data_IF_589466440405
#
_entry.id   IF_589466440405
#
_cell.length_a   1.000
_cell.length_b   1.000
_cell.length_c   1.000
_cell.angle_alpha   90.00
_cell.angle_beta   90.00
_cell.angle_gamma   90.00
#
_symmetry.space_group_name_H-M   'P 1'
#
loop_
_entity.id
_entity.type
_entity.pdbx_description
1 polymer ?
#
# COMPACT_ATOMS: atom_id res chain seq x y z
N UNK A 1 13.34 -11.83 10.18
CA UNK A 1 14.67 -11.53 10.36
C UNK A 1 15.25 -10.53 9.37
N UNK A 2 15.90 -9.44 8.76
CA UNK A 2 16.56 -8.81 7.79
C UNK A 2 17.05 -9.70 6.95
N UNK A 3 17.79 -8.77 6.19
CA UNK A 3 18.72 -9.39 4.97
C UNK A 3 19.67 -9.37 5.61
N UNK A 4 20.36 -10.47 6.29
CA UNK A 4 21.95 -9.79 6.41
C UNK A 4 22.88 -9.85 5.26
N UNK A 5 22.62 -9.94 4.10
CA UNK A 5 23.79 -9.88 3.24
C UNK A 5 23.01 -8.10 2.77
N UNK A 6 22.25 -7.27 2.97
CA UNK A 6 21.82 -5.79 2.93
C UNK A 6 22.79 -5.28 3.71
N UNK A 7 22.53 -5.67 5.16
CA UNK A 7 23.33 -5.28 6.37
C UNK A 7 25.27 -4.96 6.48
N UNK A 8 25.22 -6.36 5.82
CA UNK A 8 26.41 -6.86 5.02
C UNK A 8 27.17 -5.31 4.21
N UNK A 9 26.78 -5.42 3.20
CA UNK A 9 27.38 -4.71 2.27
C UNK A 9 27.36 -3.67 2.65
N UNK A 10 26.26 -2.80 3.13
CA UNK A 10 26.37 -1.63 3.45
C UNK A 10 26.58 -1.24 4.97
N UNK A 11 27.79 -1.48 5.63
CA UNK A 11 27.95 -1.67 6.77
C UNK A 11 29.61 -1.55 6.84
N UNK A 12 30.71 -0.83 7.90
CA UNK A 12 31.98 -0.68 8.21
C UNK A 12 32.91 -1.14 6.75
N UNK A 13 33.87 -2.53 7.12
CA UNK A 13 35.11 -2.60 6.06
C UNK A 13 33.98 -2.76 4.96
N UNK A 14 33.02 -3.78 5.25
CA UNK A 14 32.55 -4.54 4.12
C UNK A 14 32.16 -4.16 2.88
N UNK A 15 30.98 -2.67 3.32
CA UNK A 15 30.88 -1.98 2.52
C UNK A 15 32.27 -1.67 1.08
N UNK A 16 32.97 -1.06 2.05
CA UNK A 16 34.42 -0.89 0.88
C UNK A 16 35.11 -1.78 0.12
N UNK A 17 34.75 -3.15 0.78
CA UNK A 17 34.79 -4.45 -0.17
C UNK A 17 33.76 -5.10 -1.07
N UNK A 18 32.58 -4.88 -0.91
CA UNK A 18 31.53 -4.91 -1.69
C UNK A 18 31.88 -4.05 -2.70
N UNK A 19 32.03 -2.75 -2.65
CA UNK A 19 32.15 -1.52 -3.55
C UNK A 19 33.72 -1.84 -4.73
N UNK A 20 34.89 -2.64 -4.05
CA UNK A 20 35.83 -2.80 -4.63
C UNK A 20 35.41 -3.95 -5.63
N UNK A 21 34.28 -5.02 -4.92
CA UNK A 21 33.96 -6.71 -5.56
C UNK A 21 33.01 -5.68 -6.76
N UNK A 22 32.64 -4.72 -6.95
CA UNK A 22 31.71 -4.74 -7.91
C UNK A 22 29.81 -6.06 -7.13
N UNK A 23 30.30 -5.94 -6.28
CA UNK A 23 28.82 -6.61 -5.67
C UNK A 23 27.67 -5.66 -5.18
N UNK A 24 26.29 -6.53 -5.99
CA UNK A 24 25.06 -5.69 -5.34
C UNK A 24 24.74 -4.64 -4.60
N UNK A 25 24.90 -3.45 -3.97
CA UNK A 25 24.10 -2.93 -2.70
C UNK A 25 23.02 -2.21 -2.80
N UNK A 26 21.86 -2.94 -2.39
CA UNK A 26 20.41 -2.38 -2.52
C UNK A 26 20.32 -1.08 -1.58
N UNK A 27 19.88 -0.23 -1.58
CA UNK A 27 20.04 0.85 -0.45
C UNK A 27 19.04 0.63 0.82
N UNK A 28 19.80 0.88 1.70
CA UNK A 28 18.59 0.69 2.90
C UNK A 28 17.44 2.04 3.05
N UNK A 29 16.30 1.33 3.02
CA UNK A 29 14.77 2.32 2.50
C UNK A 29 14.92 2.50 3.64
N UNK A 30 14.41 4.05 3.36
CA UNK A 30 14.06 5.16 4.74
C UNK A 30 12.36 4.67 4.69
N UNK A 31 12.33 3.85 6.11
CA UNK A 31 11.05 3.94 6.60
C UNK A 31 10.53 4.64 7.81
N UNK A 32 9.48 4.65 8.05
CA UNK A 32 8.43 5.88 9.27
C UNK A 32 9.38 5.71 9.93
N UNK A 33 9.68 6.84 10.79
CA UNK A 33 10.45 6.91 12.22
C UNK A 33 9.24 8.75 12.48
N UNK A 34 8.70 8.20 13.53
CA UNK A 34 8.06 9.79 14.35
C UNK A 34 8.85 10.58 14.57
N UNK A 35 10.03 10.43 14.85
CA UNK A 35 11.26 11.59 14.69
C UNK A 35 11.79 12.19 13.52
N UNK A 36 11.47 11.67 12.07
CA UNK A 36 11.71 12.46 11.21
C UNK A 36 11.32 13.20 10.40
N UNK A 37 11.67 14.28 9.72
CA UNK A 37 10.64 15.15 8.56
C UNK A 37 9.46 13.94 7.52
N UNK A 38 8.27 14.70 7.13
CA UNK A 38 7.95 14.01 5.77
C UNK A 38 8.71 13.66 4.68
N UNK A 39 9.59 14.66 4.49
CA UNK A 39 10.48 14.31 3.42
C UNK A 39 12.08 14.67 3.69
N UNK A 40 13.24 14.20 2.91
CA UNK A 40 14.28 14.58 3.39
C UNK A 40 15.27 15.77 2.77
N UNK A 41 14.39 16.65 2.56
CA UNK A 41 14.98 17.67 2.13
C UNK A 41 13.91 18.65 1.08
N UNK A 42 13.89 19.63 0.50
CA UNK A 42 12.81 20.46 -0.59
C UNK A 42 12.06 19.45 -1.34
N UNK A 43 10.40 19.85 -1.35
CA UNK A 43 9.76 19.29 -2.54
C UNK A 43 9.46 20.15 -3.63
N UNK A 44 10.38 19.80 -5.11
CA UNK A 44 10.13 20.61 -6.29
C UNK A 44 9.14 20.12 -6.83
N UNK A 45 8.15 21.07 -6.49
CA UNK A 45 6.63 21.21 -7.84
C UNK A 45 7.13 21.65 -9.09
N UNK A 46 6.60 20.72 -9.86
CA UNK A 46 6.71 21.41 -11.29
C UNK A 46 5.03 21.02 -12.22
N UNK A 47 4.92 21.78 -12.92
CA UNK A 47 3.58 21.48 -13.45
C UNK A 47 3.06 22.87 -13.75
N UNK A 48 1.96 23.41 -14.73
CA UNK A 48 1.49 24.68 -14.35
C UNK A 48 -0.35 24.76 -14.00
N UNK A 49 -0.65 25.50 -13.64
CA UNK A 49 -2.64 25.54 -13.23
C UNK A 49 -2.85 25.19 -11.69
N UNK A 50 -3.66 25.68 -11.41
CA UNK A 50 -4.71 25.58 -10.01
C UNK A 50 -4.30 24.32 -9.57
N UNK A 51 -4.01 23.23 -9.83
CA UNK A 51 -3.26 22.22 -8.70
C UNK A 51 -1.88 21.91 -8.61
N UNK A 52 -1.53 22.69 -9.09
CA UNK A 52 0.41 22.86 -9.06
C UNK A 52 0.25 23.53 -7.58
N UNK A 53 -0.40 25.01 -7.30
CA UNK A 53 -0.66 26.05 -6.56
C UNK A 53 -1.29 25.69 -5.84
N UNK A 54 -2.32 24.78 -5.51
CA UNK A 54 -3.06 24.38 -4.46
C UNK A 54 -1.69 23.48 -3.81
N UNK A 55 -1.34 22.11 -4.23
CA UNK A 55 -0.64 21.34 -3.81
C UNK A 55 0.56 22.31 -3.16
N UNK A 56 1.30 22.96 -3.42
CA UNK A 56 2.54 23.87 -2.70
C UNK A 56 1.78 24.55 -1.75
N UNK A 57 0.54 24.95 -1.82
CA UNK A 57 0.20 25.49 -0.88
C UNK A 57 0.11 24.56 0.58
N UNK A 58 -0.88 23.64 0.07
CA UNK A 58 -0.89 22.31 0.89
C UNK A 58 0.29 21.74 1.38
N UNK A 59 1.63 21.29 0.64
CA UNK A 59 2.98 21.36 1.42
C UNK A 59 3.30 22.47 2.12
N UNK A 60 3.25 23.86 2.19
CA UNK A 60 3.94 24.93 2.61
C UNK A 60 2.46 24.83 4.10
N UNK A 61 1.47 24.45 4.18
CA UNK A 61 0.63 24.53 5.62
C UNK A 61 1.46 22.96 6.83
N UNK A 62 2.20 22.14 5.41
CA UNK A 62 2.79 20.78 6.30
C UNK A 62 4.26 21.05 6.83
N UNK A 63 5.03 22.58 6.91
CA UNK A 63 5.62 23.27 7.10
C UNK A 63 6.65 22.34 6.36
N UNK A 64 6.76 22.16 5.03
CA UNK A 64 7.94 21.43 3.63
C UNK A 64 8.04 22.82 3.18
N UNK A 65 9.25 22.53 2.47
CA UNK A 65 10.04 23.58 1.96
C UNK A 65 9.74 23.42 0.66
N UNK A 66 8.93 24.70 -0.37
CA UNK A 66 8.57 24.27 -1.72
C UNK A 66 9.64 25.31 -2.63
N UNK A 67 10.29 24.22 -3.69
CA UNK A 67 10.72 25.37 -4.66
C UNK A 67 9.53 24.65 -6.17
N UNK A 68 9.24 26.09 -7.07
CA UNK A 68 8.65 25.93 -8.49
C UNK A 68 9.47 25.52 -9.27
N UNK A 69 10.97 25.79 -9.74
CA UNK A 69 12.15 26.01 -10.13
C UNK A 69 13.54 24.74 -9.73
N UNK A 70 13.36 23.91 -10.65
CA UNK A 70 14.99 23.39 -10.17
C UNK A 70 16.06 24.10 -9.71
N UNK A 71 16.77 24.11 -8.74
CA UNK A 71 17.70 25.04 -8.42
C UNK A 71 18.98 24.15 -8.66
N UNK A 72 20.17 23.81 -9.47
CA UNK A 72 21.21 22.99 -9.48
C UNK A 72 22.04 22.66 -8.11
N UNK A 73 22.52 21.20 -8.68
CA UNK A 73 22.82 20.71 -6.85
C UNK A 73 22.67 20.87 -5.72
N UNK A 74 21.11 21.65 -5.79
CA UNK A 74 20.16 21.79 -4.40
C UNK A 74 19.45 19.97 -3.98
N UNK A 75 19.88 19.54 -3.02
CA UNK A 75 19.13 18.19 -2.44
C UNK A 75 17.84 18.20 -2.50
N UNK A 76 16.98 17.56 -3.26
CA UNK A 76 15.65 17.52 -2.96
C UNK A 76 15.16 16.48 -2.45
N UNK A 77 14.50 16.67 -1.14
CA UNK A 77 13.26 15.59 -0.88
C UNK A 77 12.56 14.69 -1.72
N UNK A 78 11.69 15.80 -2.45
CA UNK A 78 10.66 14.83 -3.95
C UNK A 78 10.94 15.86 -4.51
N UNK A 79 9.80 15.35 -6.03
CA UNK A 79 9.29 15.88 -7.16
C UNK A 79 8.11 15.78 -7.16
N UNK A 80 7.43 17.00 -7.20
CA UNK A 80 6.18 16.21 -7.66
C UNK A 80 5.84 16.71 -9.22
N UNK A 81 5.28 16.30 -9.85
CA UNK A 81 5.29 16.21 -11.30
C UNK A 81 3.48 16.41 -11.76
N UNK A 82 3.29 17.86 -11.72
CA UNK A 82 1.66 18.09 -11.90
C UNK A 82 1.14 18.29 -13.26
N UNK A 83 0.42 17.31 -13.68
CA UNK A 83 0.12 16.69 -15.21
C UNK A 83 -1.40 16.66 -15.21
N UNK A 84 -2.20 17.30 -14.84
CA UNK A 84 -3.69 17.39 -14.83
C UNK A 84 -4.15 17.29 -16.00
N UNK A 85 -3.26 18.70 -16.53
CA UNK A 85 -3.65 19.58 -17.29
C UNK A 85 -3.71 18.53 -18.82
N UNK A 86 -2.81 18.11 -18.73
CA UNK A 86 -2.23 17.17 -19.99
C UNK A 86 -3.84 16.78 -21.27
N UNK A 87 -3.41 17.31 -21.93
CA UNK A 87 -4.47 17.48 -23.00
C UNK A 87 -3.77 16.99 -24.55
N UNK A 88 -2.89 17.12 -25.09
CA UNK A 88 -2.13 16.49 -25.73
C UNK A 88 -0.63 15.90 -25.40
N UNK A 89 -0.04 14.75 -25.89
CA UNK A 89 1.13 14.26 -25.68
C UNK A 89 2.29 14.75 -25.51
N UNK A 90 2.09 16.68 -26.13
CA UNK A 90 3.39 16.97 -26.07
C UNK A 90 2.97 18.42 -24.85
N UNK A 91 2.57 18.03 -24.29
CA UNK A 91 1.91 18.74 -22.87
C UNK A 91 2.71 17.87 -21.86
N UNK A 92 3.23 16.56 -22.01
CA UNK A 92 4.25 15.71 -21.09
C UNK A 92 5.89 16.68 -20.87
N UNK A 93 6.16 17.16 -22.26
CA UNK A 93 7.30 17.46 -22.54
C UNK A 93 8.40 18.15 -21.34
N UNK A 94 7.41 19.15 -20.98
CA UNK A 94 8.71 20.90 -20.00
C UNK A 94 8.61 20.52 -18.53
N UNK A 95 7.22 20.06 -18.05
CA UNK A 95 7.83 19.51 -16.80
C UNK A 95 8.20 18.55 -16.59
N UNK A 96 8.36 17.46 -17.43
CA UNK A 96 9.27 15.84 -17.05
C UNK A 96 11.04 16.58 -17.21
N UNK A 97 10.89 16.97 -18.79
CA UNK A 97 12.53 17.44 -18.66
C UNK A 97 13.40 18.05 -17.54
N UNK A 98 12.45 18.96 -16.97
CA UNK A 98 12.48 20.12 -15.71
C UNK A 98 13.00 18.89 -14.42
N UNK A 99 12.37 17.83 -14.32
CA UNK A 99 11.88 16.38 -13.12
C UNK A 99 13.27 15.76 -13.67
N UNK A 100 13.19 15.31 -14.77
CA UNK A 100 14.78 14.55 -15.24
C UNK A 100 15.79 15.34 -15.18
N UNK A 101 16.13 16.31 -15.47
CA UNK A 101 17.23 17.42 -14.98
C UNK A 101 17.67 17.11 -13.27
N UNK A 102 16.35 17.17 -12.59
CA UNK A 102 16.37 17.16 -11.38
C UNK A 102 16.96 15.79 -10.52
N UNK A 103 15.92 14.74 -11.26
CA UNK A 103 16.48 13.50 -10.62
C UNK A 103 18.19 12.95 -10.29
N UNK A 104 19.29 13.48 -10.63
CA UNK A 104 20.66 13.54 -9.52
C UNK A 104 20.63 14.06 -8.43
N UNK A 105 19.59 15.27 -8.73
CA UNK A 105 19.55 16.16 -6.98
C UNK A 105 18.82 15.23 -6.02
N UNK A 106 17.83 14.04 -6.27
CA UNK A 106 17.05 13.49 -5.64
C UNK A 106 18.00 12.86 -3.95
N UNK A 107 17.14 13.07 -2.96
CA UNK A 107 18.00 12.33 -1.85
C UNK A 107 18.04 10.94 -1.85
N UNK A 108 18.74 10.14 -0.69
CA UNK A 108 18.48 8.87 -0.78
C UNK A 108 17.40 9.08 -0.18
N UNK A 109 16.47 7.74 -0.34
CA UNK A 109 14.74 7.40 -0.18
C UNK A 109 13.87 8.57 0.12
N UNK A 110 14.00 9.47 -1.74
CA UNK A 110 13.38 10.48 -1.73
C UNK A 110 12.03 10.07 -2.77
N UNK A 111 11.53 10.72 -3.39
CA UNK A 111 10.03 10.54 -4.03
C UNK A 111 9.64 11.10 -5.20
N UNK A 112 9.59 10.44 -5.93
CA UNK A 112 8.74 11.48 -7.32
C UNK A 112 7.51 11.32 -7.59
N UNK A 113 6.73 11.87 -7.54
CA UNK A 113 5.14 11.33 -7.67
C UNK A 113 4.28 12.71 -8.66
N UNK A 114 3.46 11.71 -9.63
CA UNK A 114 2.75 12.38 -10.68
C UNK A 114 1.49 12.73 -9.79
N UNK A 115 0.67 14.09 -10.38
CA UNK A 115 -0.70 14.09 -10.46
C UNK A 115 -1.52 14.10 -11.95
N UNK A 116 -2.30 13.57 -11.94
CA UNK A 116 -2.64 13.52 -13.25
C UNK A 116 -4.23 13.18 -12.96
N UNK A 117 -4.80 13.16 -14.48
CA UNK A 117 -6.36 12.92 -14.65
C UNK A 117 -6.20 10.84 -15.48
N UNK A 118 -7.29 10.53 -15.28
CA UNK A 118 -7.56 9.06 -16.12
C UNK A 118 -7.79 9.64 -17.33
N UNK A 119 -7.08 8.25 -17.72
CA UNK A 119 -7.46 8.10 -19.40
C UNK A 119 -8.86 7.70 -19.66
N UNK A 120 -10.00 8.55 -20.08
CA UNK A 120 -11.11 8.09 -19.68
C UNK A 120 -11.66 8.05 -21.30
N UNK A 121 -12.76 6.64 -21.55
CA UNK A 121 -13.13 6.36 -22.62
C UNK A 121 -13.61 7.30 -23.79
N UNK A 122 -14.10 8.43 -22.75
CA UNK A 122 -15.08 9.45 -23.60
C UNK A 122 -14.33 10.33 -24.12
N UNK A 123 -13.12 10.33 -23.65
CA UNK A 123 -11.89 11.29 -24.10
C UNK A 123 -11.75 11.15 -25.60
N UNK A 124 -11.40 12.65 -26.26
CA UNK A 124 -10.59 13.00 -27.68
C UNK A 124 -9.20 12.39 -27.43
N UNK A 125 -8.51 11.48 -28.65
CA UNK A 125 -7.73 10.81 -28.84
C UNK A 125 -6.78 10.64 -28.53
N UNK A 126 -6.15 12.41 -28.22
CA UNK A 126 -4.69 12.93 -28.28
C UNK A 126 -5.35 13.20 -26.53
N UNK A 127 -5.94 13.95 -25.73
CA UNK A 127 -5.73 13.83 -24.43
C UNK A 127 -5.72 12.01 -24.33
N UNK A 128 -6.88 11.55 -24.28
CA UNK A 128 -6.03 9.97 -24.16
C UNK A 128 -4.94 9.25 -24.27
N UNK A 129 -4.89 9.91 -24.92
CA UNK A 129 -2.89 9.40 -25.15
C UNK A 129 -2.03 10.25 -24.44
N UNK A 130 -2.56 11.44 -24.09
CA UNK A 130 -1.49 12.11 -23.22
C UNK A 130 -1.51 11.62 -21.93
N UNK A 131 -2.65 11.12 -21.30
CA UNK A 131 -2.88 10.76 -19.69
C UNK A 131 -2.19 9.55 -19.59
N UNK A 132 -2.45 8.41 -20.81
CA UNK A 132 -2.17 7.24 -20.62
C UNK A 132 -0.37 7.25 -21.12
N UNK A 133 -0.10 8.57 -21.29
CA UNK A 133 1.45 8.21 -21.74
C UNK A 133 1.76 8.61 -20.39
N UNK A 134 1.66 9.45 -19.23
CA UNK A 134 1.91 9.77 -17.94
C UNK A 134 2.27 7.90 -16.90
N UNK A 135 1.43 7.12 -17.29
CA UNK A 135 1.53 6.15 -16.77
C UNK A 135 2.47 5.09 -17.23
N UNK A 136 3.27 5.28 -18.69
CA UNK A 136 4.59 4.78 -18.93
C UNK A 136 5.53 5.54 -18.98
N UNK A 137 5.45 6.78 -18.33
CA UNK A 137 6.48 7.70 -17.67
C UNK A 137 6.81 7.42 -16.60
N UNK A 138 6.15 7.40 -15.55
CA UNK A 138 6.10 6.99 -13.97
C UNK A 138 6.87 6.17 -13.88
N UNK A 139 6.37 4.77 -14.64
CA UNK A 139 6.90 3.56 -14.29
C UNK A 139 7.90 3.72 -14.73
N UNK A 140 8.61 3.90 -15.78
CA UNK A 140 9.80 4.36 -16.82
C UNK A 140 10.64 4.81 -15.31
N UNK A 141 10.26 6.67 -15.13
CA UNK A 141 11.19 7.09 -14.15
C UNK A 141 11.53 5.99 -12.45
N UNK A 142 10.46 5.46 -12.32
CA UNK A 142 10.62 4.38 -11.47
C UNK A 142 11.72 3.48 -11.45
N UNK A 143 11.66 2.70 -12.71
CA UNK A 143 13.03 1.86 -12.99
C UNK A 143 14.27 2.16 -13.04
N UNK A 144 14.50 3.89 -13.38
CA UNK A 144 15.76 4.62 -13.65
C UNK A 144 15.83 5.08 -12.32
N UNK A 145 15.24 5.39 -10.86
CA UNK A 145 15.65 5.99 -9.60
C UNK A 145 16.47 5.08 -9.38
N UNK A 146 17.42 5.84 -8.10
CA UNK A 146 18.14 4.96 -7.73
C UNK A 146 18.13 5.34 -5.82
N UNK A 147 19.35 4.67 -5.27
CA UNK A 147 19.36 4.94 -3.78
C UNK A 147 17.60 5.01 -2.59
N UNK A 148 17.34 3.84 -3.17
CA UNK A 148 15.82 3.27 -2.70
C UNK A 148 14.64 4.75 -3.00
N UNK A 149 15.03 5.56 -3.95
CA UNK A 149 13.95 6.04 -4.21
C UNK A 149 12.72 5.70 -4.93
N UNK A 150 11.46 6.43 -4.70
CA UNK A 150 10.00 5.72 -5.30
C UNK A 150 9.04 6.78 -5.99
N UNK A 151 8.62 5.88 -7.22
CA UNK A 151 7.93 7.09 -8.28
C UNK A 151 6.60 6.58 -8.07
N UNK A 152 5.54 7.47 -7.79
CA UNK A 152 4.05 6.59 -7.58
C UNK A 152 3.16 8.10 -8.03
N UNK A 153 2.11 7.24 -8.92
CA UNK A 153 0.89 8.59 -8.65
C UNK A 153 0.18 8.52 -8.22
N UNK A 154 -0.78 10.01 -8.08
CA UNK A 154 -2.11 10.56 -7.73
C UNK A 154 -3.05 10.57 -8.67
N UNK A 155 -4.33 9.43 -9.04
CA UNK A 155 -4.72 10.23 -9.99
C UNK A 155 -6.22 10.56 -9.93
N UNK A 156 -6.58 12.00 -10.12
CA UNK A 156 -7.55 12.49 -9.83
C UNK A 156 -8.93 12.08 -10.33
N UNK A 157 -9.88 11.55 -10.17
CA UNK A 157 -10.79 11.56 -11.17
C UNK A 157 -11.64 12.84 -11.00
N UNK A 158 -12.94 12.87 -12.31
CA UNK A 158 -13.30 13.51 -13.10
C UNK A 158 -14.06 14.57 -11.79
N UNK A 159 -13.88 15.60 -11.68
CA UNK A 159 -14.68 16.54 -10.86
C UNK A 159 -13.85 16.47 -9.02
N UNK A 160 -12.77 15.71 -9.10
CA UNK A 160 -11.88 15.67 -7.86
C UNK A 160 -10.77 16.51 -7.99
N UNK A 161 -10.98 17.41 -6.86
CA UNK A 161 -9.62 18.45 -6.57
C UNK A 161 -8.89 17.95 -5.95
N UNK A 162 -7.15 18.86 -6.42
CA UNK A 162 -6.00 18.52 -5.89
C UNK A 162 -5.98 18.92 -4.02
N UNK A 163 -6.86 19.51 -3.46
CA UNK A 163 -7.22 19.73 -2.01
C UNK A 163 -7.71 19.06 -1.51
N UNK A 164 -8.48 17.96 -2.27
CA UNK A 164 -9.79 16.96 -1.13
C UNK A 164 -8.93 16.06 -0.87
N UNK A 165 -9.48 15.60 0.91
CA UNK A 165 -9.04 15.06 1.89
C UNK A 165 -7.74 13.98 1.77
N UNK A 166 -8.80 12.86 0.76
CA UNK A 166 -7.94 11.98 -0.09
C UNK A 166 -7.01 12.27 -0.49
N UNK A 167 -6.68 13.02 -1.19
CA UNK A 167 -5.58 13.25 -2.28
C UNK A 167 -4.46 14.14 -1.37
N UNK A 168 -4.40 14.44 -0.30
CA UNK A 168 -3.72 14.87 1.08
C UNK A 168 -3.28 14.00 1.48
N UNK A 169 -4.42 12.80 2.13
CA UNK A 169 -3.88 11.77 2.18
C UNK A 169 -2.92 10.79 1.51
N UNK A 170 -3.02 10.31 0.62
CA UNK A 170 -2.52 10.05 -0.29
C UNK A 170 -1.04 10.26 -0.81
N UNK A 171 -1.39 11.63 -0.96
CA UNK A 171 0.18 12.93 -1.38
C UNK A 171 1.05 12.58 0.16
N UNK A 172 0.76 12.58 1.38
CA UNK A 172 1.38 12.69 2.83
C UNK A 172 1.80 11.02 2.57
N UNK A 173 0.97 10.53 2.68
CA UNK A 173 1.41 9.06 2.64
C UNK A 173 2.48 8.35 1.24
N UNK A 174 2.36 8.61 0.63
CA UNK A 174 3.55 8.40 -0.68
C UNK A 174 4.53 9.38 -0.37
N UNK A 175 4.87 10.46 0.05
CA UNK A 175 5.96 11.27 0.45
C UNK A 175 6.75 10.84 1.47
N UNK A 176 6.12 9.77 2.31
CA UNK A 176 6.33 9.98 3.50
C UNK A 176 7.50 8.50 3.84
N UNK A 177 8.29 8.08 4.95
CA UNK A 177 8.78 6.67 4.86
C UNK A 177 7.55 5.21 4.89
N UNK A 178 6.38 6.10 5.50
CA UNK A 178 5.18 4.89 5.16
C UNK A 178 5.26 3.89 3.76
N UNK A 179 5.70 4.71 2.69
CA UNK A 179 5.29 3.85 1.18
C UNK A 179 6.77 3.37 0.92
N UNK A 180 8.09 2.99 1.89
CA UNK A 180 8.80 2.82 0.82
C UNK A 180 9.14 1.88 0.74
N UNK A 181 8.27 0.81 -0.17
CA UNK A 181 8.22 -0.32 -0.48
C UNK A 181 7.02 -0.39 -1.72
N UNK A 182 6.15 0.97 -1.69
CA UNK A 182 5.83 1.28 -2.81
C UNK A 182 6.18 2.09 -4.17
N UNK A 183 6.13 1.42 -4.87
CA UNK A 183 6.59 2.54 -6.29
C UNK A 183 6.34 1.45 -7.69
N UNK A 184 6.21 2.50 -8.72
CA UNK A 184 5.40 2.45 -10.04
C UNK A 184 4.05 2.17 -9.82
N UNK A 185 3.33 2.46 -8.54
CA UNK A 185 1.97 2.45 -8.33
C UNK A 185 1.67 3.81 -8.65
N UNK A 186 0.08 3.64 -8.85
CA UNK A 186 -0.96 4.55 -8.81
C UNK A 186 -1.85 4.65 -7.77
N UNK A 187 -2.85 5.37 -6.69
CA UNK A 187 -3.62 5.65 -6.11
C UNK A 187 -4.65 6.68 -6.75
N UNK A 188 -5.64 6.16 -7.18
CA UNK A 188 -6.79 6.53 -7.77
C UNK A 188 -7.79 7.13 -6.61
N UNK A 189 -8.09 8.72 -6.60
CA UNK A 189 -9.01 9.25 -5.57
C UNK A 189 -10.11 9.81 -6.65
N UNK A 190 -11.66 8.76 -6.11
CA UNK A 190 -12.53 8.48 -6.77
C UNK A 190 -13.63 9.60 -6.24
N UNK A 191 -13.47 10.33 -5.67
CA UNK A 191 -14.52 10.97 -4.72
C UNK A 191 -13.61 12.43 -3.88
N UNK A 192 -14.55 13.71 -3.53
CA UNK A 192 -13.65 14.42 -2.23
C UNK A 192 -14.08 13.72 -1.51
N UNK A 193 -14.87 12.35 -0.80
CA UNK A 193 -14.58 11.68 0.57
C UNK A 193 -13.44 12.08 0.76
N UNK A 194 -13.50 12.34 2.88
CA UNK A 194 -12.70 12.57 3.49
C UNK A 194 -12.79 13.11 4.57
N UNK A 195 -11.91 12.72 5.62
CA UNK A 195 -12.35 13.69 6.85
C UNK A 195 -10.22 13.64 7.52
N UNK A 196 -9.56 14.54 7.12
CA UNK A 196 -8.55 15.01 7.40
C UNK A 196 -8.23 14.75 9.16
N UNK A 197 -7.18 13.78 9.70
CA UNK A 197 -7.25 14.06 10.87
C UNK A 197 -6.64 14.92 12.17
N UNK A 198 -7.41 14.83 12.91
CA UNK A 198 -6.49 16.30 14.05
C UNK A 198 -5.23 16.07 14.00
N UNK A 199 -4.99 15.13 14.31
CA UNK A 199 -3.33 14.31 14.40
C UNK A 199 -2.59 13.83 13.63
N UNK A 200 -1.87 13.92 12.34
CA UNK A 200 -1.46 13.13 11.65
C UNK A 200 0.00 12.05 12.10
N UNK A 201 -0.20 11.82 13.50
CA UNK A 201 0.57 10.65 14.28
C UNK A 201 -0.41 9.80 14.62
N UNK A 202 -1.81 9.94 14.92
CA UNK A 202 -2.58 8.93 15.73
C UNK A 202 -3.73 9.25 14.50
N UNK A 203 -3.91 8.92 12.98
CA UNK A 203 -4.95 9.11 12.33
C UNK A 203 -6.30 8.35 12.60
N UNK A 204 -5.53 7.04 12.97
CA UNK A 204 -7.31 5.85 13.46
C UNK A 204 -7.40 6.76 14.69
N UNK A 205 -6.97 7.24 15.59
CA UNK A 205 -7.34 7.76 17.12
C UNK A 205 -8.99 7.43 16.96
N UNK A 206 -9.73 7.14 17.88
CA UNK A 206 -10.84 6.50 18.20
C UNK A 206 -11.78 5.58 17.05
N UNK A 207 -10.42 4.91 16.41
CA UNK A 207 -11.41 3.72 15.68
C UNK A 207 -11.00 2.59 16.40
N UNK A 208 -12.18 1.54 15.92
CA UNK A 208 -11.95 0.63 16.57
C UNK A 208 -11.78 -0.89 15.21
N UNK A 209 -10.60 -1.66 15.34
CA UNK A 209 -10.16 -2.25 14.23
C UNK A 209 -9.93 -3.81 14.58
N UNK A 210 -10.85 -4.87 13.79
CA UNK A 210 -10.45 -6.36 13.50
C UNK A 210 -9.42 -6.67 12.42
N UNK A 211 -8.35 -7.60 13.03
CA UNK A 211 -6.83 -7.84 11.97
C UNK A 211 -7.30 -9.71 11.57
N UNK A 212 -7.71 -10.08 10.98
CA UNK A 212 -7.92 -11.74 10.82
C UNK A 212 -6.26 -12.16 10.25
N UNK A 213 -5.93 -13.23 10.89
CA UNK A 213 -4.55 -13.92 10.74
C UNK A 213 -3.31 -13.11 11.62
N UNK A 214 -3.74 -12.58 12.74
CA UNK A 214 -2.97 -11.44 13.55
C UNK A 214 -2.09 -12.34 14.53
N UNK A 215 -1.70 -13.75 14.54
CA UNK A 215 -0.87 -14.24 15.49
C UNK A 215 0.39 -13.89 15.16
N UNK A 216 0.92 -13.71 13.83
CA UNK A 216 2.42 -13.38 13.37
C UNK A 216 2.11 -12.98 12.05
N UNK A 217 3.77 -12.57 11.41
CA UNK A 217 3.87 -12.54 10.48
C UNK A 217 3.41 -10.90 10.03
N UNK A 218 2.77 -10.81 8.90
CA UNK A 218 1.94 -9.53 8.63
C UNK A 218 1.38 -9.09 8.86
N UNK A 219 -0.03 -10.02 9.86
CA UNK A 219 -1.10 -9.40 10.50
C UNK A 219 -0.38 -9.02 12.06
N UNK A 220 0.37 -9.73 12.12
CA UNK A 220 0.97 -9.30 13.58
C UNK A 220 1.31 -7.82 13.55
N UNK A 221 2.36 -7.35 12.11
CA UNK A 221 2.79 -6.31 12.06
C UNK A 221 1.63 -4.70 11.64
N UNK A 222 0.35 -5.21 10.90
CA UNK A 222 -0.51 -4.62 10.88
C UNK A 222 -1.50 -4.63 11.96
N UNK A 223 -1.69 -5.00 12.93
CA UNK A 223 -2.08 -5.24 14.10
C UNK A 223 -1.24 -3.87 15.05
N UNK A 224 -0.11 -3.97 15.40
CA UNK A 224 0.96 -3.07 15.84
C UNK A 224 0.62 -1.27 14.98
N UNK A 225 0.81 -1.92 13.79
CA UNK A 225 0.91 -0.51 12.77
C UNK A 225 -0.48 0.30 13.28
N UNK A 226 -1.77 -0.49 13.13
CA UNK A 226 -3.15 0.56 13.48
C UNK A 226 -3.29 0.56 14.80
N UNK A 227 -2.46 0.32 15.72
CA UNK A 227 -2.47 0.36 17.48
C UNK A 227 -1.58 1.77 17.07
N UNK A 228 -0.13 1.75 16.48
CA UNK A 228 0.32 2.42 16.89
C UNK A 228 -0.26 4.31 16.24
N UNK A 229 -1.28 4.06 14.63
CA UNK A 229 -1.58 4.85 14.64
C UNK A 229 -3.16 5.13 15.21
N UNK A 230 -3.52 4.71 16.18
CA UNK A 230 -4.15 5.09 17.03
C UNK A 230 -5.84 4.52 17.26
N UNK A 231 -5.84 3.32 16.36
CA UNK A 231 -6.64 2.65 16.80
C UNK A 231 -6.71 1.66 18.25
N UNK A 232 -7.48 1.03 18.24
CA UNK A 232 -8.35 -0.29 19.36
C UNK A 232 -8.11 -0.89 18.43
N UNK A 233 -7.56 -2.42 18.61
CA UNK A 233 -7.48 -3.46 17.98
C UNK A 233 -7.60 -4.74 18.62
N UNK A 234 -8.73 -5.39 17.76
CA UNK A 234 -9.23 -6.91 18.13
C UNK A 234 -8.10 -8.12 17.04
N UNK A 235 -7.29 -8.75 17.70
CA UNK A 235 -6.61 -9.59 16.67
C UNK A 235 -8.00 -10.73 16.73
N UNK A 236 -7.65 -11.69 15.90
CA UNK A 236 -8.85 -12.36 15.14
C UNK A 236 -7.31 -13.51 14.78
N UNK A 237 -7.33 -14.83 14.82
CA UNK A 237 -6.74 -15.88 14.73
C UNK A 237 -7.65 -17.38 15.05
N UNK A 238 -6.83 -18.18 14.17
CA UNK A 238 -7.16 -20.16 14.64
C UNK A 238 -7.27 -20.17 16.59
N UNK A 239 -7.32 -21.24 17.19
CA UNK A 239 -7.32 -21.29 18.38
C UNK A 239 -5.94 -21.79 19.01
N UNK A 240 -5.64 -22.54 17.54
CA UNK A 240 -4.17 -23.26 17.66
C UNK A 240 -3.06 -22.43 17.73
N UNK A 241 -3.47 -21.22 17.07
CA UNK A 241 -2.62 -19.83 17.42
C UNK A 241 -2.09 -19.14 18.66
N UNK A 242 -3.52 -19.50 19.56
CA UNK A 242 -4.15 -18.53 20.64
C UNK A 242 -2.96 -18.06 21.81
N UNK A 243 -1.86 -18.52 21.52
CA UNK A 243 -0.88 -18.18 22.44
C UNK A 243 -0.25 -17.13 21.86
N UNK A 244 0.46 -17.03 20.85
CA UNK A 244 1.12 -16.10 19.69
C UNK A 244 -0.11 -15.06 19.83
N UNK A 245 -1.38 -14.86 19.51
CA UNK A 245 -2.16 -14.25 19.52
C UNK A 245 -2.48 -13.34 20.88
N UNK A 246 -2.21 -14.30 21.87
CA UNK A 246 -2.54 -13.06 23.41
C UNK A 246 -1.32 -12.26 23.35
N UNK A 247 -0.38 -12.76 23.00
CA UNK A 247 0.98 -12.40 22.72
C UNK A 247 1.37 -10.70 22.10
N UNK A 248 0.37 -11.04 20.82
CA UNK A 248 0.31 -9.68 19.73
C UNK A 248 -0.77 -8.56 20.63
N UNK A 249 -2.21 -9.22 21.22
CA UNK A 249 -3.04 -8.42 21.82
C UNK A 249 -2.68 -7.98 23.05
N UNK A 250 -1.62 -8.36 23.91
CA UNK A 250 -1.12 -7.54 25.03
C UNK A 250 -0.31 -6.88 24.35
N UNK A 251 0.60 -6.36 23.22
CA UNK A 251 1.77 -6.05 23.09
C UNK A 251 0.91 -4.35 22.40
N UNK A 252 -0.25 -4.63 22.36
CA UNK A 252 -0.99 -3.53 21.72
C UNK A 252 -1.64 -2.87 22.48
N UNK A 253 -2.04 -3.37 23.87
CA UNK A 253 -3.50 -3.41 25.02
C UNK A 253 -4.96 -3.73 23.93
N UNK A 254 -4.73 -4.49 23.23
CA UNK A 254 -5.89 -4.83 22.76
C UNK A 254 -6.38 -5.94 23.15
N UNK A 255 -7.78 -6.76 22.21
CA UNK A 255 -7.98 -7.84 22.68
C UNK A 255 -7.91 -9.27 21.57
N UNK A 256 -7.67 -10.34 21.82
CA UNK A 256 -7.86 -11.94 21.46
C UNK A 256 -8.74 -11.97 20.80
N UNK A 257 -9.50 -12.80 19.97
CA UNK A 257 -10.52 -13.33 19.47
C UNK A 257 -10.26 -14.74 18.72
N UNK A 258 -10.09 -15.76 19.38
CA UNK A 258 -10.00 -17.08 18.80
C UNK A 258 -11.02 -17.94 17.99
N UNK A 259 -10.90 -17.61 16.65
CA UNK A 259 -12.10 -18.04 15.84
C UNK A 259 -11.33 -18.39 14.44
N UNK A 260 -11.78 -20.09 13.87
CA UNK A 260 -11.55 -20.03 12.87
C UNK A 260 -12.71 -19.46 11.58
N UNK A 261 -11.83 -18.20 11.14
CA UNK A 261 -13.07 -17.63 9.93
C UNK A 261 -13.76 -18.44 8.96
N UNK A 262 -13.47 -19.53 8.56
CA UNK A 262 -14.78 -20.04 7.69
C UNK A 262 -15.56 -20.50 8.55
N UNK A 263 -15.41 -20.48 9.61
CA UNK A 263 -16.89 -20.83 10.12
C UNK A 263 -18.06 -19.97 9.50
N UNK A 264 -19.67 -20.11 9.65
CA UNK A 264 -20.67 -19.96 9.17
C UNK A 264 -21.03 -18.69 10.41
N UNK A 265 -20.26 -19.23 11.44
CA UNK A 265 -21.17 -17.92 13.11
C UNK A 265 -19.91 -16.74 13.15
N UNK A 266 -18.70 -17.08 12.10
CA UNK A 266 -17.16 -16.06 12.44
C UNK A 266 -17.63 -14.72 12.21
N UNK A 267 -18.25 -14.33 11.46
CA UNK A 267 -18.47 -12.46 11.29
C UNK A 267 -19.24 -12.52 12.66
N UNK A 268 -20.28 -13.20 12.91
CA UNK A 268 -21.43 -12.47 13.76
C UNK A 268 -20.32 -12.90 15.45
N UNK A 269 -19.73 -13.33 15.69
CA UNK A 269 -18.78 -13.70 16.52
C UNK A 269 -18.01 -12.57 17.00
N UNK A 270 -17.19 -12.18 15.70
CA UNK A 270 -16.31 -10.82 15.31
C UNK A 270 -17.44 -9.59 15.98
N UNK A 271 -18.64 -9.17 15.19
CA UNK A 271 -19.46 -8.19 15.54
C UNK A 271 -19.74 -8.26 16.77
N UNK A 272 -20.48 -9.19 17.13
CA UNK A 272 -20.48 -9.67 18.73
C UNK A 272 -19.59 -8.88 19.48
N UNK A 273 -18.63 -9.58 19.46
CA UNK A 273 -17.21 -8.89 20.46
C UNK A 273 -16.82 -7.63 20.50
N UNK A 274 -17.07 -6.82 19.04
CA UNK A 274 -16.51 -5.69 18.92
C UNK A 274 -17.72 -4.87 19.47
N UNK A 275 -19.30 -5.07 19.41
CA UNK A 275 -20.39 -4.27 19.97
C UNK A 275 -20.02 -4.73 21.33
N UNK A 276 -19.85 -5.54 22.13
CA UNK A 276 -19.79 -5.58 23.30
C UNK A 276 -18.52 -4.88 24.02
N UNK A 277 -17.61 -4.74 23.87
CA UNK A 277 -15.99 -4.24 23.82
C UNK A 277 -16.50 -2.55 23.94
N UNK A 278 -16.77 -2.74 22.37
CA UNK A 278 -16.08 -1.24 22.10
C UNK A 278 -17.63 -0.48 21.28
N UNK A 279 -18.61 -1.44 21.54
CA UNK A 279 -20.01 -0.46 21.02
C UNK A 279 -19.99 -0.14 19.92
N UNK A 280 -18.88 -1.00 18.41
CA UNK A 280 -19.22 -0.06 17.24
C UNK A 280 -17.92 -0.98 16.97
N UNK A 281 -17.61 -1.38 15.06
CA UNK A 281 -16.76 -1.85 14.21
C UNK A 281 -16.43 -0.16 13.16
N UNK A 282 -15.10 -0.12 13.13
CA UNK A 282 -14.87 0.77 11.98
C UNK A 282 -13.95 0.23 10.71
N UNK A 283 -12.98 -0.50 11.08
CA UNK A 283 -12.12 -1.08 10.15
C UNK A 283 -11.83 -2.82 10.48
N UNK A 284 -12.46 -3.38 9.03
CA UNK A 284 -12.00 -5.05 8.93
C UNK A 284 -10.91 -5.34 7.89
N UNK A 285 -9.64 -5.48 8.44
CA UNK A 285 -8.77 -6.15 7.63
C UNK A 285 -8.32 -8.02 7.70
N UNK A 286 -8.85 -8.05 6.27
CA UNK A 286 -9.00 -9.19 5.88
C UNK A 286 -7.52 -9.65 5.15
N UNK A 287 -6.92 -10.00 6.71
CA UNK A 287 -4.95 -10.65 6.20
C UNK A 287 -5.06 -12.13 6.24
N UNK A 288 -5.73 -12.83 7.06
CA UNK A 288 -5.71 -14.51 6.81
C UNK A 288 -5.50 -14.80 5.72
N UNK A 289 -5.02 -15.57 5.75
CA UNK A 289 -4.40 -16.45 4.23
C UNK A 289 -3.77 -17.60 3.84
N UNK A 290 -3.94 -18.75 3.67
CA UNK A 290 -2.73 -20.22 3.38
C UNK A 290 -2.53 -20.32 1.71
N UNK A 291 -1.75 -20.74 1.69
CA UNK A 291 -0.68 -21.52 0.42
C UNK A 291 -1.26 -23.17 0.77
N UNK A 292 -1.23 -23.74 -0.64
CA UNK A 292 -1.35 -24.77 -0.64
C UNK A 292 -0.37 -25.24 -2.04
N UNK A 293 0.71 -25.33 -2.11
CA UNK A 293 1.05 -24.84 -3.71
C UNK A 293 1.30 -26.54 -4.05
N UNK A 294 0.94 -26.62 -5.41
CA UNK A 294 0.84 -28.33 -6.10
C UNK A 294 0.57 -27.76 -7.81
N UNK A 295 1.26 -28.36 -8.87
CA UNK A 295 0.83 -27.96 -9.98
C UNK A 295 -0.60 -28.75 -10.41
N UNK A 296 -1.28 -28.25 -11.09
CA UNK A 296 -2.75 -28.14 -10.97
C UNK A 296 -3.15 -29.98 -11.76
N UNK A 297 -2.16 -29.98 -12.27
CA UNK A 297 -2.48 -31.55 -12.87
C UNK A 297 -2.33 -33.10 -11.54
N UNK A 298 -1.99 -32.54 -10.83
CA UNK A 298 -1.38 -33.24 -9.14
C UNK A 298 -2.14 -32.85 -8.12
N UNK A 299 -3.49 -31.64 -8.43
CA UNK A 299 -4.03 -30.40 -7.32
C UNK A 299 -5.26 -31.71 -6.75
N UNK A 300 -5.72 -31.88 -5.29
CA UNK A 300 -6.49 -32.79 -4.84
C UNK A 300 -7.85 -31.45 -4.51
N UNK A 301 -8.64 -32.05 -3.90
CA UNK A 301 -9.97 -30.80 -3.54
C UNK A 301 -10.02 -30.07 -2.03
N UNK A 302 -9.04 -31.25 -1.37
CA UNK A 302 -8.14 -30.55 -0.21
C UNK A 302 -7.52 -29.31 -0.09
N UNK A 303 -6.62 -29.73 -0.73
CA UNK A 303 -5.82 -28.03 -1.35
C UNK A 303 -6.64 -27.36 -2.17
N UNK A 304 -7.27 -27.46 -2.64
CA UNK A 304 -8.29 -26.25 -3.89
C UNK A 304 -9.38 -25.71 -3.07
N UNK A 305 -10.23 -26.87 -1.98
CA UNK A 305 -11.34 -26.03 -1.17
C UNK A 305 -10.59 -25.30 -0.15
N UNK A 306 -10.17 -25.82 0.60
CA UNK A 306 -9.72 -25.26 1.61
C UNK A 306 -8.35 -23.91 1.60
N UNK A 307 -7.77 -23.44 0.08
CA UNK A 307 -7.17 -22.42 0.15
C UNK A 307 -8.18 -20.93 -0.73
N UNK A 308 -9.57 -21.87 -0.90
CA UNK A 308 -10.65 -20.66 -1.92
C UNK A 308 -11.53 -20.25 0.14
N UNK A 309 -11.99 -21.68 0.49
CA UNK A 309 -12.45 -21.22 1.70
C UNK A 309 -11.87 -20.07 2.62
N UNK A 310 -10.59 -20.26 3.01
CA UNK A 310 -10.20 -19.25 3.49
C UNK A 310 -10.13 -17.92 3.10
N UNK A 311 -8.97 -18.03 1.81
CA UNK A 311 -8.54 -16.80 1.45
C UNK A 311 -9.64 -15.90 0.65
N UNK A 312 -11.04 -16.41 0.34
CA UNK A 312 -11.94 -15.51 -0.60
C UNK A 312 -13.46 -15.91 0.00
N UNK A 313 -13.58 -17.06 0.28
CA UNK A 313 -15.25 -17.38 0.63
C UNK A 313 -15.71 -16.91 2.12
N UNK A 314 -14.62 -17.27 3.01
CA UNK A 314 -14.80 -15.99 4.51
C UNK A 314 -14.85 -14.76 4.60
N UNK A 315 -14.34 -14.01 3.40
CA UNK A 315 -13.94 -12.79 3.26
C UNK A 315 -15.42 -12.21 2.64
N UNK A 316 -16.01 -12.81 1.82
CA UNK A 316 -17.68 -12.69 0.91
C UNK A 316 -18.63 -12.80 2.18
N UNK A 317 -18.34 -14.10 2.92
CA UNK A 317 -19.58 -14.04 4.11
C UNK A 317 -19.70 -13.35 4.71
N UNK A 318 -18.64 -12.95 5.06
CA UNK A 318 -17.96 -11.72 6.53
C UNK A 318 -18.58 -10.45 6.02
N UNK A 319 -18.30 -9.80 4.70
CA UNK A 319 -18.10 -8.48 4.09
C UNK A 319 -20.40 -8.90 4.46
N UNK A 320 -20.73 -9.80 3.80
CA UNK A 320 -22.01 -9.89 3.66
C UNK A 320 -22.90 -9.67 5.09
N UNK A 321 -22.31 -10.37 6.14
CA UNK A 321 -22.99 -10.10 7.58
C UNK A 321 -22.45 -8.64 7.93
N UNK A 322 -21.08 -8.43 7.30
CA UNK A 322 -20.48 -6.69 8.07
C UNK A 322 -21.31 -5.38 7.64
N UNK A 323 -21.96 -5.71 6.36
CA UNK A 323 -22.56 -4.76 5.85
C UNK A 323 -24.36 -5.17 6.15
N UNK A 324 -24.67 -5.87 6.65
CA UNK A 324 -26.25 -6.01 7.58
C UNK A 324 -25.92 -5.42 8.63
N UNK A 325 -24.96 -5.23 9.29
CA UNK A 325 -25.20 -5.22 10.48
C UNK A 325 -24.78 -3.31 11.02
N UNK A 326 -25.96 -3.14 12.45
CA UNK A 326 -25.44 -2.10 12.95
C UNK A 326 -24.30 -1.72 13.79
N UNK A 327 -23.19 -2.69 14.13
CA UNK A 327 -22.48 -2.42 14.55
C UNK A 327 -20.70 -2.51 13.75
N UNK A 328 -21.22 -2.23 12.76
CA UNK A 328 -20.01 -2.25 11.84
C UNK A 328 -20.67 -0.64 10.94
N UNK A 329 -19.97 0.24 11.22
CA UNK A 329 -20.04 1.94 10.90
C UNK A 329 -20.41 2.20 8.79
N UNK A 330 -21.31 2.57 9.15
CA UNK A 330 -21.49 3.10 7.44
C UNK A 330 -20.33 3.72 6.63
N UNK A 331 -19.46 4.71 7.61
CA UNK A 331 -18.16 5.40 7.42
C UNK A 331 -17.26 4.10 7.19
N UNK A 332 -17.57 2.56 7.23
CA UNK A 332 -16.52 1.85 7.63
C UNK A 332 -15.35 1.26 6.51
N UNK A 333 -14.40 0.95 6.90
CA UNK A 333 -12.98 0.40 6.01
C UNK A 333 -13.00 -0.98 5.79
N UNK A 334 -12.77 -1.58 4.35
CA UNK A 334 -12.32 -2.91 4.95
C UNK A 334 -11.01 -2.85 3.58
N UNK A 335 -9.84 -3.53 4.46
CA UNK A 335 -8.73 -3.60 3.32
C UNK A 335 -8.59 -4.95 3.31
N UNK A 336 -8.38 -5.66 2.27
CA UNK A 336 -8.11 -7.62 2.01
C UNK A 336 -6.77 -7.54 1.51
N UNK A 337 -6.08 -8.26 1.83
CA UNK A 337 -4.77 -9.04 1.43
C UNK A 337 -5.03 -9.68 0.14
N UNK A 338 -4.66 -9.07 -1.55
CA UNK A 338 -4.72 -9.98 -2.26
C UNK A 338 -2.81 -10.59 -2.65
N UNK A 339 -2.47 -10.14 -3.77
CA UNK A 339 -1.08 -11.03 -4.16
C UNK A 339 -0.64 -10.38 -5.47
N UNK A 340 0.79 -10.18 -5.28
CA UNK A 340 1.09 -10.10 -7.24
C UNK A 340 0.80 -11.55 -7.99
N UNK A 341 0.59 -12.77 -7.23
CA UNK A 341 0.20 -13.83 -7.74
C UNK A 341 -1.21 -14.08 -8.46
N UNK A 342 -1.94 -13.06 -7.35
CA UNK A 342 -3.43 -13.04 -8.35
C UNK A 342 -3.54 -11.63 -9.67
N UNK A 343 -2.20 -11.63 -9.77
CA UNK A 343 -2.24 -10.66 -10.96
C UNK A 343 -1.50 -11.17 -12.02
N UNK A 344 -0.61 -11.68 -11.76
CA UNK A 344 0.45 -12.21 -12.86
C UNK A 344 0.32 -13.64 -12.70
N UNK A 345 -0.31 -14.55 -11.97
CA UNK A 345 -0.09 -16.10 -12.01
C UNK A 345 1.55 -16.37 -11.27
N UNK A 346 1.12 -17.43 -10.90
CA UNK A 346 2.33 -18.15 -10.11
C UNK A 346 2.23 -19.85 -10.25
N UNK A 347 3.28 -20.34 -11.04
CA UNK A 347 3.48 -21.32 -10.80
C UNK A 347 3.19 -22.26 -9.84
N UNK A 348 2.52 -23.40 -9.61
CA UNK A 348 2.16 -24.07 -8.47
C UNK A 348 1.46 -23.93 -7.90
N UNK A 349 0.38 -22.55 -8.37
CA UNK A 349 -0.29 -21.95 -7.60
C UNK A 349 -1.77 -21.69 -8.03
N UNK A 350 -2.40 -22.17 -8.57
CA UNK A 350 -3.69 -22.15 -9.37
C UNK A 350 -4.93 -21.75 -8.38
N UNK A 351 -4.91 -22.32 -7.29
CA UNK A 351 -5.59 -22.25 -6.32
C UNK A 351 -5.56 -20.91 -5.37
N UNK A 352 -4.11 -20.34 -5.45
CA UNK A 352 -3.72 -19.26 -4.62
C UNK A 352 -4.00 -18.08 -5.38
N UNK A 353 -3.77 -18.35 -6.69
CA UNK A 353 -3.80 -17.45 -7.94
C UNK A 353 -5.07 -16.65 -8.19
N UNK A 354 -6.33 -18.09 -8.17
CA UNK A 354 -7.49 -17.96 -8.31
C UNK A 354 -8.35 -17.03 -7.04
N UNK A 355 -7.45 -17.63 -5.70
CA UNK A 355 -8.04 -16.78 -4.70
C UNK A 355 -7.94 -15.15 -4.33
N UNK A 356 -6.53 -15.20 -4.72
CA UNK A 356 -6.23 -13.61 -4.76
C UNK A 356 -6.66 -12.91 -5.92
N UNK A 357 -6.93 -13.23 -7.08
CA UNK A 357 -7.36 -12.53 -8.46
C UNK A 357 -9.29 -12.27 -7.80
N UNK A 358 -9.75 -13.30 -7.38
CA UNK A 358 -11.31 -13.36 -6.65
C UNK A 358 -11.14 -12.23 -5.44
N UNK A 359 -10.21 -12.09 -4.49
CA UNK A 359 -10.09 -10.79 -3.71
C UNK A 359 -10.08 -9.33 -4.71
N UNK A 360 -9.59 -9.31 -5.58
CA UNK A 360 -9.25 -8.12 -6.46
C UNK A 360 -10.97 -7.91 -7.39
N UNK A 361 -11.54 -9.03 -7.43
CA UNK A 361 -12.99 -8.43 -8.52
C UNK A 361 -13.85 -8.51 -7.07
N UNK A 362 -13.65 -8.82 -5.71
CA UNK A 362 -14.44 -8.89 -4.93
C UNK A 362 -14.07 -7.45 -4.28
N UNK A 363 -13.12 -6.72 -3.97
CA UNK A 363 -12.87 -5.51 -3.86
C UNK A 363 -13.37 -4.13 -4.70
N UNK A 364 -13.17 -4.76 -5.98
CA UNK A 364 -13.94 -3.54 -6.96
C UNK A 364 -15.78 -3.41 -6.48
N UNK A 365 -15.96 -4.99 -6.75
CA UNK A 365 -17.39 -5.11 -6.90
C UNK A 365 -18.16 -4.59 -5.45
N UNK A 366 -17.66 -4.78 -4.66
CA UNK A 366 -18.16 -4.23 -3.06
C UNK A 366 -18.05 -3.09 -3.16
N UNK A 367 -16.96 -1.74 -3.43
CA UNK A 367 -17.21 -0.81 -3.47
C UNK A 367 -18.00 0.16 -3.69
N UNK A 368 -18.23 0.06 -4.76
CA UNK A 368 -20.24 0.75 -4.93
C UNK A 368 -21.43 0.37 -4.02
N UNK A 369 -21.15 -0.46 -3.40
CA UNK A 369 -22.16 -1.10 -1.91
C UNK A 369 -21.89 -0.29 -0.86
N UNK A 370 -20.63 0.05 -0.72
CA UNK A 370 -20.17 0.79 0.80
C UNK A 370 -20.15 2.65 -0.19
N UNK A 371 -19.95 3.26 -1.10
CA UNK A 371 -19.93 4.24 -0.92
C UNK A 371 -21.19 5.38 -1.44
N UNK A 372 -21.94 4.92 -0.96
CA UNK A 372 -23.24 5.76 -0.62
C UNK A 372 -23.07 6.04 0.68
N UNK A 373 -22.76 5.42 1.82
CA UNK A 373 -22.44 5.47 2.92
C UNK A 373 -21.08 5.85 3.88
N UNK A 374 -20.13 6.93 2.73
CA UNK A 374 -19.22 6.85 2.97
C UNK A 374 -18.19 6.00 3.69
N UNK A 375 -18.77 4.44 3.08
CA UNK A 375 -17.15 3.29 3.51
C UNK A 375 -16.34 3.06 2.30
N UNK A 376 -15.30 3.14 2.08
CA UNK A 376 -14.20 2.15 1.30
C UNK A 376 -13.96 0.84 1.50
N UNK A 377 -13.88 0.15 0.40
CA UNK A 377 -12.92 -1.04 0.11
C UNK A 377 -11.53 -1.42 -0.64
N UNK A 378 -10.44 -1.59 -0.24
CA UNK A 378 -9.46 -1.44 -0.99
C UNK A 378 -8.71 -3.09 -0.74
N UNK A 379 -7.44 -3.37 -1.36
CA UNK A 379 -6.87 -4.45 -1.27
C UNK A 379 -5.25 -3.63 -0.91
N UNK A 380 -4.44 -4.29 -0.67
CA UNK A 380 -3.05 -4.37 -1.05
C UNK A 380 -2.35 -5.72 -1.48
N UNK A 381 -1.74 -6.08 -3.08
CA UNK A 381 -1.47 -6.60 -2.87
C UNK A 381 0.34 -6.96 -3.67
N UNK A 382 0.96 -7.44 -1.67
CA UNK A 382 2.46 -7.59 -1.68
C UNK A 382 3.15 -8.71 -2.37
N UNK A 383 4.31 -8.24 -2.94
CA UNK A 383 5.46 -8.70 -3.80
C UNK A 383 5.93 -9.83 -2.47
N UNK A 384 7.18 -9.40 -3.11
CA UNK A 384 7.91 -10.33 -2.11
C UNK A 384 8.37 -10.00 -0.82
N UNK A 385 8.27 -10.14 0.18
CA UNK A 385 8.18 -9.54 1.72
C UNK A 385 8.64 -10.76 2.16
N UNK A 386 9.64 -10.14 3.55
CA UNK A 386 10.38 -11.49 4.41
C UNK A 386 9.59 -11.29 5.41
N UNK A 387 9.48 -12.65 5.24
CA UNK A 387 8.36 -13.47 6.34
C UNK A 387 8.90 -14.69 6.49
N UNK A 388 8.80 -15.29 7.72
CA UNK A 388 8.80 -16.79 7.94
C UNK A 388 8.55 -17.63 7.00
N UNK A 389 7.38 -17.14 6.09
CA UNK A 389 6.70 -18.22 5.25
C UNK A 389 8.23 -18.80 3.89
N UNK A 390 8.62 -17.27 3.20
CA UNK A 390 9.40 -16.83 2.40
C UNK A 390 10.86 -17.34 2.94
N UNK A 391 10.82 -17.74 4.18
CA UNK A 391 12.68 -18.28 4.56
C UNK A 391 12.50 -19.65 4.47
N UNK A 392 11.60 -20.09 4.38
CA UNK A 392 11.11 -21.83 3.66
C UNK A 392 11.62 -21.99 1.99
N UNK A 393 11.62 -20.91 1.03
CA UNK A 393 12.26 -20.78 0.32
C UNK A 393 13.94 -21.13 0.23
N UNK A 394 14.25 -21.83 -0.94
CA UNK A 394 15.52 -22.38 -1.83
C UNK A 394 16.58 -20.91 -1.07
N UNK A 395 17.64 -20.95 -0.85
CA UNK A 395 18.12 -20.18 -0.74
C UNK A 395 18.71 -18.88 -1.76
N UNK A 396 19.00 -20.03 -3.10
CA UNK A 396 19.67 -19.25 -4.43
C UNK A 396 17.95 -18.61 -4.95
N UNK A 397 16.92 -19.63 -4.79
CA UNK A 397 15.99 -19.55 -5.39
C UNK A 397 15.22 -17.92 -5.15
N UNK A 398 15.70 -17.94 -3.23
CA UNK A 398 14.89 -16.62 -2.48
C UNK A 398 15.92 -15.30 -2.84
N UNK A 399 17.67 -15.30 -3.18
CA UNK A 399 18.24 -14.75 -3.18
C UNK A 399 17.94 -14.29 -4.59
N UNK A 400 17.29 -14.59 -5.98
CA UNK A 400 17.36 -13.99 -7.42
C UNK A 400 16.05 -13.25 -7.02
N UNK A 401 14.86 -14.00 -6.27
CA UNK A 401 13.53 -13.59 -6.11
C UNK A 401 13.30 -11.78 -5.62
N UNK A 402 14.24 -11.67 -4.87
CA UNK A 402 14.89 -10.52 -3.95
C UNK A 402 15.10 -9.72 -4.69
N UNK A 403 15.55 -9.84 -5.80
CA UNK A 403 16.36 -8.86 -6.91
C UNK A 403 15.49 -8.34 -7.59
N UNK A 404 14.63 -8.97 -7.71
CA UNK A 404 13.51 -8.71 -9.37
C UNK A 404 12.57 -7.19 -9.40
N UNK A 405 12.65 -6.32 -8.51
CA UNK A 405 12.24 -5.43 -8.37
C UNK A 405 13.19 -4.17 -8.02
N UNK A 406 12.89 -2.90 -8.85
CA UNK A 406 13.58 -1.38 -9.02
C UNK A 406 14.35 -1.31 -7.66
N UNK A 407 14.02 -1.80 -6.24
CA UNK A 407 14.55 -1.99 -4.89
C UNK A 407 15.66 -2.26 -4.67
N UNK A 408 15.62 -3.75 -5.92
CA UNK A 408 16.96 -4.76 -4.99
C UNK A 408 17.11 -5.37 -3.90
N UNK A 409 15.58 -5.63 -3.25
CA UNK A 409 15.66 -5.93 -1.86
C UNK A 409 13.87 -5.95 -2.02
N UNK A 410 14.06 -7.42 -0.83
CA UNK A 410 12.92 -7.55 -0.22
C UNK A 410 11.74 -6.42 0.61
N UNK A 411 11.01 -6.59 0.45
CA UNK A 411 9.82 -5.71 1.90
C UNK A 411 10.02 -6.11 3.01
N UNK A 412 9.51 -5.55 3.44
CA UNK A 412 8.94 -5.97 5.27
C UNK A 412 7.63 -6.13 5.88
N UNK A 413 7.36 -6.96 6.35
CA UNK A 413 5.67 -6.60 7.11
C UNK A 413 5.10 -5.17 7.15
N UNK A 414 6.22 -4.57 7.97
CA UNK A 414 5.69 -3.16 7.97
C UNK A 414 5.27 -1.74 6.75
N UNK A 415 6.22 -2.51 5.69
CA UNK A 415 5.51 -1.79 4.84
C UNK A 415 4.09 -1.98 4.07
N UNK A 416 4.17 -3.70 4.44
CA UNK A 416 2.43 -3.85 3.78
C UNK A 416 1.62 -3.23 4.80
N UNK A 417 2.15 -2.85 6.24
CA UNK A 417 0.85 -2.55 7.40
C UNK A 417 0.55 -1.25 7.08
N UNK A 418 1.62 -0.44 6.63
CA UNK A 418 1.44 1.16 6.31
C UNK A 418 0.54 1.32 5.18
N UNK A 419 0.93 0.63 4.79
CA UNK A 419 -0.21 1.06 2.92
C UNK A 419 -1.82 0.83 3.68
N UNK A 420 -1.83 -0.46 4.12
CA UNK A 420 -2.66 -1.10 5.06
C UNK A 420 -3.54 0.20 5.84
N UNK A 421 -3.28 0.62 7.04
CA UNK A 421 -3.35 1.94 7.94
C UNK A 421 -3.55 3.24 7.17
N UNK A 422 -2.90 3.32 5.49
CA UNK A 422 -3.30 4.71 5.23
C UNK A 422 -4.41 4.38 4.71
N UNK A 423 -4.67 3.10 3.89
CA UNK A 423 -6.01 2.97 2.82
C UNK A 423 -7.31 2.72 4.53
N UNK A 424 -7.22 2.32 5.16
CA UNK A 424 -7.56 2.13 6.50
C UNK A 424 -8.22 3.36 7.46
N UNK A 425 -7.67 4.46 6.85
CA UNK A 425 -7.96 5.88 7.08
C UNK A 425 -9.15 6.73 6.83
N UNK A 426 -9.98 7.32 7.71
CA UNK A 426 -10.87 8.58 6.99
C UNK A 426 -10.68 9.05 6.55
N UNK A 427 -9.26 10.01 6.11
CA UNK A 427 -8.56 10.48 5.34
C UNK A 427 -8.54 10.10 3.87
N UNK A 428 -8.36 8.87 4.05
CA UNK A 428 -8.62 8.12 2.58
C UNK A 428 -9.48 7.64 1.88
N UNK A 429 -10.79 7.81 2.53
CA UNK A 429 -12.28 7.83 2.18
C UNK A 429 -12.48 7.62 0.34
N UNK A 430 -11.98 8.78 -0.01
CA UNK A 430 -12.13 8.92 -1.19
C UNK A 430 -11.22 7.71 -2.34
N UNK A 431 -10.68 6.96 -1.38
CA UNK A 431 -9.98 5.64 -2.32
C UNK A 431 -10.67 4.88 -2.18
N UNK A 432 -11.45 4.19 -3.33
CA UNK A 432 -12.17 3.13 -2.77
C UNK A 432 -12.17 2.30 -4.26
N UNK A 433 -12.13 0.79 -3.88
CA UNK A 433 -12.14 0.02 -5.01
C UNK A 433 -10.22 -0.71 -5.31
N UNK A 434 -9.63 -0.03 -4.95
CA UNK A 434 -8.32 0.09 -5.13
C UNK A 434 -7.40 -1.29 -5.05
N UNK A 435 -6.82 -1.14 -5.79
CA UNK A 435 -5.58 -2.80 -5.11
C UNK A 435 -4.06 -1.67 -5.43
N UNK A 436 -3.26 -1.78 -4.50
CA UNK A 436 -2.20 -1.20 -4.40
C UNK A 436 -1.29 -2.31 -4.18
N UNK A 437 0.05 -2.36 -5.41
CA UNK A 437 1.15 -3.55 -4.80
C UNK A 437 2.12 -2.95 -3.85
N UNK A 438 2.24 -3.34 -2.96
CA UNK A 438 3.28 -3.34 -2.19
C UNK A 438 4.46 -4.59 -2.50
N UNK A 439 5.32 -3.89 -3.60
CA UNK A 439 5.76 -4.84 -4.37
C UNK A 439 7.50 -3.86 -4.71
N UNK A 440 7.88 -3.08 -4.56
CA UNK A 440 9.09 -2.22 -4.64
C UNK A 440 9.31 -1.89 -6.26
N UNK A 441 8.33 -1.93 -7.01
CA UNK A 441 8.13 -2.22 -8.17
C UNK A 441 8.65 -3.66 -8.98
N UNK A 442 8.32 -4.47 -8.40
CA UNK A 442 8.62 -5.93 -9.31
C UNK A 442 8.19 -5.89 -10.35
N UNK A 443 8.51 -6.41 -11.37
CA UNK A 443 8.77 -6.60 -13.38
C UNK A 443 7.36 -7.49 -13.60
N UNK A 444 7.11 -8.70 -12.54
CA UNK A 444 5.99 -9.66 -12.51
C UNK A 444 4.43 -8.50 -12.26
N UNK A 445 3.67 -8.34 -13.39
CA UNK A 445 2.57 -8.06 -13.26
C UNK A 445 1.74 -8.10 -14.63
N UNK A 446 0.58 -7.56 -14.53
CA UNK A 446 -0.30 -7.25 -15.94
C UNK A 446 -0.51 -6.10 -16.42
#
# INVERSE_FOLDING_TARGET
MGDTYLNLVNSGITKEIAKKLGLPRPSVLRRFDPSKPLVPGPVLVLGKGEAADELSQLLLRWDQDVRRHATPKEKLGAILLVLDTAGAPEDLGEATLAAGAALRDLAPGGRVLTISRPAAEALAPEAAAARQGVDGLLRSIAHELRDGATANGIVLANGVQATAPSVAAALRFLLSGKSAYVSGQFITVGSEAGVLPADWNAPLAGKVAVVTGAARGIGAAIARTLHRDGATVIVVDVPAAGEQLAKVANEISGTALQVDITRDDAAERILAHAKERYGHLDIVIHNAGITRDKLLANMDESRWGSVIAVNIASQLKMNTALLASDTFTPEGRIVSLASTSGIAGNRGQTNYAASKGGVIGMVRATAPLLAPRGGSINAVAPGFIETDMTAAIPALTRQVARRLSSLQQGGLPIDVAETIAFLASDAAAGVNGQVVRVCGQNMVGA
#
